data_IF_928985022847
#
_entry.id   IF_928985022847
#
_cell.length_a   1.000
_cell.length_b   1.000
_cell.length_c   1.000
_cell.angle_alpha   90.00
_cell.angle_beta   90.00
_cell.angle_gamma   90.00
#
_symmetry.space_group_name_H-M   'P 1'
#
loop_
_entity.id
_entity.type
_entity.pdbx_description
1 polymer ?
#
# COMPACT_ATOMS: atom_id res chain seq x y z
N UNK A 1 -19.41 -63.01 8.31
CA UNK A 1 -18.92 -63.20 9.98
C UNK A 1 -17.76 -61.96 9.41
N UNK A 2 -17.57 -60.48 10.26
CA UNK A 2 -16.88 -59.77 9.89
C UNK A 2 -15.65 -60.02 10.97
N UNK A 3 -14.29 -59.52 10.91
CA UNK A 3 -12.86 -59.59 11.25
C UNK A 3 -12.33 -57.92 11.13
N UNK A 4 -12.18 -57.38 11.98
CA UNK A 4 -11.44 -56.32 12.41
C UNK A 4 -10.11 -56.85 12.78
N UNK A 5 -8.79 -56.69 12.14
CA UNK A 5 -7.66 -57.20 12.51
C UNK A 5 -7.14 -56.32 12.91
N UNK A 6 -6.21 -55.51 14.27
CA UNK A 6 -6.50 -55.17 15.28
C UNK A 6 -4.90 -54.71 15.10
N UNK A 7 -3.65 -55.41 14.47
CA UNK A 7 -2.10 -55.77 15.28
C UNK A 7 -1.12 -55.40 14.21
N UNK A 8 -1.30 -54.02 13.29
CA UNK A 8 -0.62 -53.41 12.43
C UNK A 8 -1.07 -51.87 12.57
N UNK A 9 -0.57 -51.07 13.33
CA UNK A 9 -0.69 -49.35 13.85
C UNK A 9 -0.39 -48.51 12.94
N UNK A 10 -0.41 -48.81 11.57
CA UNK A 10 -0.75 -47.83 10.09
C UNK A 10 -1.65 -47.36 9.45
N UNK A 11 -2.49 -48.70 9.06
CA UNK A 11 -3.53 -48.81 8.06
C UNK A 11 -4.58 -49.50 8.54
N UNK A 12 -5.85 -49.34 8.56
CA UNK A 12 -6.91 -50.28 9.32
C UNK A 12 -7.59 -50.72 7.38
N UNK A 13 -7.49 -52.32 7.10
CA UNK A 13 -7.78 -52.62 6.31
C UNK A 13 -9.48 -53.38 6.75
N UNK A 14 -10.50 -53.43 6.22
CA UNK A 14 -11.45 -54.27 5.99
C UNK A 14 -11.92 -55.22 5.07
N UNK A 15 -11.65 -56.11 5.21
CA UNK A 15 -12.17 -57.33 4.13
C UNK A 15 -13.83 -57.57 4.02
N UNK A 16 -14.10 -57.70 3.16
CA UNK A 16 -15.80 -57.67 2.75
C UNK A 16 -15.90 -59.04 2.12
N UNK A 17 -16.32 -60.05 2.31
CA UNK A 17 -16.82 -61.40 1.88
C UNK A 17 -15.45 -62.25 2.14
N UNK A 18 -16.16 -63.30 1.80
CA UNK A 18 -15.23 -64.54 1.70
C UNK A 18 -13.53 -64.69 1.26
N UNK A 19 -13.53 -63.62 0.43
CA UNK A 19 -12.46 -63.31 -0.15
C UNK A 19 -11.35 -62.58 -0.20
N UNK A 20 -10.31 -63.37 0.61
CA UNK A 20 -9.12 -62.32 1.78
C UNK A 20 -7.98 -61.57 0.86
N UNK A 21 -8.04 -61.65 -0.43
CA UNK A 21 -7.41 -60.63 -1.03
C UNK A 21 -7.55 -59.37 -1.43
N UNK A 22 -9.25 -59.33 -0.88
CA UNK A 22 -9.71 -57.70 -1.37
C UNK A 22 -9.55 -56.92 -0.03
N UNK A 23 -8.34 -56.15 -0.16
CA UNK A 23 -8.33 -55.03 0.91
C UNK A 23 -8.83 -53.69 0.83
N UNK A 24 -9.82 -53.35 1.23
CA UNK A 24 -10.38 -51.67 1.52
C UNK A 24 -9.76 -51.09 2.48
N UNK A 25 -8.26 -50.28 2.10
CA UNK A 25 -8.14 -49.08 2.98
C UNK A 25 -9.11 -47.89 3.27
N UNK A 26 -9.31 -47.25 4.45
CA UNK A 26 -9.90 -46.32 4.45
C UNK A 26 -8.50 -45.47 5.13
N UNK A 27 -8.64 -44.35 3.98
CA UNK A 27 -7.87 -43.34 3.95
C UNK A 27 -8.37 -42.40 5.28
N UNK A 28 -8.36 -42.42 5.97
CA UNK A 28 -8.03 -41.29 7.50
C UNK A 28 -7.50 -40.27 7.04
N UNK A 29 -7.97 -39.40 5.91
CA UNK A 29 -7.72 -38.16 5.96
C UNK A 29 -7.08 -37.53 7.59
N UNK A 30 -5.77 -37.32 8.23
CA UNK A 30 -5.64 -36.79 9.08
C UNK A 30 -6.17 -35.35 8.69
N UNK A 31 -7.75 -34.90 8.98
CA UNK A 31 -8.14 -33.42 9.23
C UNK A 31 -6.80 -32.50 9.70
N UNK A 32 -6.00 -32.00 9.09
CA UNK A 32 -5.24 -30.90 9.04
C UNK A 32 -5.34 -30.19 10.77
N UNK A 33 -5.09 -30.53 11.72
CA UNK A 33 -5.42 -29.85 12.59
C UNK A 33 -4.87 -28.20 12.33
N UNK A 34 -5.49 -27.52 11.70
CA UNK A 34 -5.72 -26.24 11.13
C UNK A 34 -6.35 -25.28 12.74
N UNK A 35 -4.70 -24.86 12.84
CA UNK A 35 -5.16 -23.88 13.52
C UNK A 35 -5.72 -22.77 13.35
N UNK A 36 -6.62 -22.45 13.88
CA UNK A 36 -7.65 -21.38 13.59
C UNK A 36 -6.48 -19.92 13.59
N UNK A 37 -5.95 -20.14 14.38
CA UNK A 37 -4.71 -19.21 14.37
C UNK A 37 -4.02 -18.79 13.43
N UNK A 38 -3.70 -20.17 12.33
CA UNK A 38 -3.26 -19.74 10.91
C UNK A 38 -3.65 -19.32 9.77
N UNK A 39 -5.39 -19.68 10.16
CA UNK A 39 -6.07 -19.28 8.98
C UNK A 39 -6.07 -17.55 9.26
N UNK A 40 -6.69 -17.06 10.42
CA UNK A 40 -6.69 -16.47 10.85
C UNK A 40 -5.28 -15.21 10.56
N UNK A 41 -3.65 -15.70 10.59
CA UNK A 41 -3.00 -15.11 10.42
C UNK A 41 -2.74 -14.83 8.67
N UNK A 42 -3.43 -15.75 8.20
CA UNK A 42 -3.02 -16.06 6.36
C UNK A 42 -4.21 -14.66 6.09
N UNK A 43 -5.11 -14.07 6.43
CA UNK A 43 -6.16 -13.09 6.08
C UNK A 43 -5.41 -11.85 5.95
N UNK A 44 -4.26 -11.55 6.66
CA UNK A 44 -3.61 -10.42 6.80
C UNK A 44 -2.46 -10.32 6.28
N UNK A 45 -1.97 -10.83 4.86
CA UNK A 45 -1.03 -11.00 4.46
C UNK A 45 0.11 -10.23 4.20
N UNK A 46 0.21 -8.98 4.92
CA UNK A 46 1.12 -8.15 5.32
C UNK A 46 1.08 -7.87 7.02
N UNK A 47 0.74 -8.41 7.66
CA UNK A 47 0.76 -8.14 9.40
C UNK A 47 2.07 -8.85 9.94
N UNK A 48 2.56 -8.63 10.69
CA UNK A 48 3.92 -8.75 11.64
C UNK A 48 3.00 -9.06 13.06
N UNK A 49 3.20 -10.10 13.45
CA UNK A 49 2.93 -10.13 15.19
C UNK A 49 4.40 -10.58 15.69
N UNK A 50 4.42 -10.01 17.15
CA UNK A 50 5.62 -10.04 17.74
C UNK A 50 5.57 -12.12 17.99
N UNK A 51 6.72 -12.40 18.43
CA UNK A 51 6.66 -13.77 18.82
C UNK A 51 6.39 -13.97 20.27
N UNK A 52 6.95 -12.61 21.30
CA UNK A 52 6.57 -12.63 22.40
C UNK A 52 4.96 -12.44 23.19
N UNK A 53 4.07 -12.14 22.26
CA UNK A 53 2.65 -12.67 22.83
C UNK A 53 2.07 -13.65 22.44
N UNK A 54 1.46 -13.50 23.47
CA UNK A 54 0.74 -14.99 23.86
C UNK A 54 -0.44 -15.54 23.12
N UNK A 55 -0.71 -16.42 22.85
CA UNK A 55 -1.77 -16.91 22.02
C UNK A 55 -3.03 -16.69 22.00
N UNK A 56 -3.65 -16.29 23.47
CA UNK A 56 -4.62 -15.22 23.90
C UNK A 56 -4.88 -14.28 23.77
N UNK A 57 -3.67 -13.35 23.29
CA UNK A 57 -3.37 -12.02 22.97
C UNK A 57 -3.56 -12.17 21.39
N UNK A 58 -2.52 -12.91 20.74
CA UNK A 58 -3.25 -13.02 18.93
C UNK A 58 -4.68 -12.78 18.62
N UNK A 59 -5.04 -14.19 19.42
CA UNK A 59 -6.47 -14.46 19.18
C UNK A 59 -7.11 -12.70 19.20
N UNK A 60 -7.26 -12.25 20.62
CA UNK A 60 -7.74 -10.63 20.65
C UNK A 60 -7.51 -9.77 19.83
N UNK A 61 -6.10 -9.66 19.52
CA UNK A 61 -5.76 -8.97 18.03
C UNK A 61 -6.41 -9.13 16.90
N UNK A 62 -6.36 -10.02 16.47
CA UNK A 62 -7.26 -10.74 15.21
C UNK A 62 -8.77 -10.41 15.28
N UNK A 63 -8.69 -10.88 16.45
CA UNK A 63 -10.60 -10.66 16.12
C UNK A 63 -11.14 -8.91 16.67
N UNK A 64 -10.18 -8.40 16.70
CA UNK A 64 -10.41 -7.00 17.16
C UNK A 64 -9.95 -6.20 15.38
N UNK A 65 -9.69 -6.91 14.60
CA UNK A 65 -8.77 -6.58 13.12
C UNK A 65 -9.98 -6.45 12.45
N UNK A 66 -10.22 -8.52 12.71
CA UNK A 66 -11.58 -8.79 11.86
C UNK A 66 -13.23 -8.01 12.10
N UNK A 67 -13.40 -7.24 13.36
CA UNK A 67 -14.21 -6.36 13.77
C UNK A 67 -13.82 -4.91 13.17
N UNK A 68 -12.94 -4.45 12.32
CA UNK A 68 -12.39 -3.13 12.05
C UNK A 68 -12.05 -3.80 10.47
N UNK A 69 -12.53 -4.74 9.85
CA UNK A 69 -11.68 -5.36 8.60
C UNK A 69 -12.07 -4.02 7.43
N UNK A 70 -12.73 -3.22 7.68
CA UNK A 70 -13.00 -2.05 6.34
C UNK A 70 -12.11 -1.26 6.14
N UNK A 71 -11.35 -0.90 7.33
CA UNK A 71 -9.93 -0.35 7.71
C UNK A 71 -8.25 -0.65 6.89
N UNK A 72 -8.66 -1.74 6.86
CA UNK A 72 -7.54 -2.76 6.80
C UNK A 72 -7.69 -3.03 5.22
N UNK A 73 -6.47 -2.31 4.16
CA UNK A 73 -6.50 -3.00 2.88
C UNK A 73 -6.31 -4.07 2.60
N UNK A 74 -6.87 -5.09 2.34
CA UNK A 74 -6.76 -6.83 2.46
C UNK A 74 -6.74 -7.26 1.04
N UNK A 75 -7.18 -6.26 0.15
CA UNK A 75 -7.48 -6.40 -1.15
C UNK A 75 -8.21 -5.78 -2.03
N UNK A 76 -8.80 -6.06 -3.18
CA UNK A 76 -9.27 -5.36 -4.37
C UNK A 76 -10.10 -4.08 -3.94
N UNK A 77 -10.19 -3.90 -3.16
CA UNK A 77 -11.24 -2.94 -2.75
C UNK A 77 -10.79 -1.39 -3.29
N UNK A 78 -11.52 -0.24 -3.82
CA UNK A 78 -11.25 0.76 -4.18
C UNK A 78 -10.24 1.40 -3.53
N UNK A 79 -9.12 2.24 -4.00
CA UNK A 79 -8.28 3.12 -2.93
C UNK A 79 -8.91 4.24 -1.98
N UNK A 80 -8.70 4.17 -0.64
CA UNK A 80 -9.35 5.17 0.02
C UNK A 80 -9.06 6.23 -0.65
N UNK A 81 -10.18 7.56 -0.18
CA UNK A 81 -10.21 8.88 -0.67
C UNK A 81 -10.50 9.77 0.51
N UNK A 82 -9.02 10.48 0.68
CA UNK A 82 -8.91 11.50 2.23
C UNK A 82 -9.78 12.56 1.27
N UNK A 83 -10.54 13.08 2.39
CA UNK A 83 -11.71 14.29 1.85
C UNK A 83 -11.08 15.45 3.01
N UNK A 84 -10.95 16.21 2.07
CA UNK A 84 -10.91 17.54 2.52
C UNK A 84 -9.17 18.16 3.03
N UNK A 85 -8.69 17.06 2.57
CA UNK A 85 -6.82 17.58 2.72
C UNK A 85 -6.14 17.57 1.41
N UNK A 86 -7.06 18.00 0.08
CA UNK A 86 -6.39 17.93 -0.90
C UNK A 86 -5.19 18.85 -1.15
N UNK A 87 -4.33 18.49 -2.41
CA UNK A 87 -2.59 18.95 -1.97
C UNK A 87 -3.41 20.33 -2.91
N UNK A 88 -2.50 21.91 -2.68
CA UNK A 88 -2.89 22.59 -3.13
C UNK A 88 -1.17 22.75 -3.65
N UNK A 89 -0.89 22.64 -4.88
CA UNK A 89 0.87 23.49 -5.59
C UNK A 89 0.59 24.52 -6.27
N UNK A 90 1.84 24.90 -5.76
CA UNK A 90 2.02 26.77 -6.35
C UNK A 90 3.56 26.92 -6.97
N UNK A 91 3.86 27.19 -8.24
CA UNK A 91 5.23 27.46 -8.92
C UNK A 91 5.46 29.06 -8.56
N UNK A 92 6.98 28.76 -8.48
CA UNK A 92 7.64 29.85 -8.54
C UNK A 92 8.37 30.59 -9.57
N UNK A 93 7.41 30.69 -10.52
CA UNK A 93 7.80 31.14 -11.63
C UNK A 93 7.13 32.35 -12.59
N UNK A 94 7.64 33.17 -13.40
CA UNK A 94 6.40 34.14 -14.23
C UNK A 94 6.13 33.34 -15.39
N UNK A 95 4.94 33.83 -16.07
CA UNK A 95 5.10 33.11 -17.39
C UNK A 95 6.44 34.08 -18.50
N UNK A 96 6.35 33.71 -19.43
CA UNK A 96 5.84 31.68 -20.07
C UNK A 96 7.07 30.86 -18.99
N UNK A 97 6.30 29.83 -18.92
CA UNK A 97 6.69 28.45 -18.06
C UNK A 97 8.04 28.45 -18.57
N UNK A 98 9.08 28.31 -17.41
CA UNK A 98 10.49 28.10 -17.96
C UNK A 98 10.41 26.27 -19.03
N UNK A 99 11.25 26.26 -20.05
CA UNK A 99 11.78 25.42 -21.15
C UNK A 99 11.25 24.05 -20.36
N UNK A 100 12.47 23.63 -19.11
CA UNK A 100 12.41 22.52 -18.33
C UNK A 100 11.28 22.14 -17.86
N UNK A 101 10.03 22.96 -17.80
CA UNK A 101 8.86 22.52 -17.11
C UNK A 101 8.05 21.36 -18.66
N UNK A 102 8.74 21.75 -19.32
CA UNK A 102 8.30 20.53 -20.61
C UNK A 102 8.74 20.18 -21.40
N UNK A 103 9.04 18.39 -21.17
CA UNK A 103 10.05 17.75 -21.40
C UNK A 103 9.32 16.61 -22.03
N UNK A 104 9.97 15.80 -23.19
CA UNK A 104 9.75 14.94 -24.33
C UNK A 104 9.30 13.56 -23.36
N UNK A 105 8.66 12.59 -23.71
CA UNK A 105 8.72 11.18 -23.13
C UNK A 105 10.31 10.56 -23.21
N UNK A 106 10.50 9.92 -22.61
CA UNK A 106 12.01 9.30 -22.53
C UNK A 106 11.98 8.22 -23.42
N UNK A 107 13.34 7.51 -24.11
CA UNK A 107 13.51 6.50 -24.86
C UNK A 107 13.45 5.31 -23.86
N UNK A 108 12.15 4.46 -24.63
CA UNK A 108 12.31 3.15 -24.16
C UNK A 108 12.51 1.68 -24.56
N UNK A 109 12.45 0.79 -23.99
CA UNK A 109 12.81 -0.28 -24.33
C UNK A 109 11.51 -1.04 -24.25
N UNK A 110 11.58 -2.17 -24.85
CA UNK A 110 9.92 -2.97 -25.48
C UNK A 110 9.17 -3.14 -24.26
N UNK A 111 10.49 -3.93 -23.44
CA UNK A 111 9.69 -4.51 -21.98
C UNK A 111 9.48 -3.27 -21.19
N UNK A 112 10.12 -2.02 -20.85
CA UNK A 112 9.53 -1.00 -20.52
C UNK A 112 8.48 -0.51 -20.66
N UNK A 113 7.78 -0.30 -21.79
CA UNK A 113 6.79 0.14 -22.68
C UNK A 113 5.71 -1.14 -21.79
N UNK A 114 6.20 -2.13 -21.88
CA UNK A 114 4.64 -2.92 -21.60
C UNK A 114 4.29 -2.62 -19.89
N UNK A 115 5.29 -2.82 -19.30
CA UNK A 115 5.54 -2.21 -17.71
C UNK A 115 4.33 -0.36 -17.83
N UNK A 116 5.01 0.55 -18.18
CA UNK A 116 4.26 1.28 -18.45
C UNK A 116 3.00 1.48 -19.07
N UNK A 117 2.71 0.50 -19.72
CA UNK A 117 1.18 0.35 -20.30
C UNK A 117 0.37 -0.30 -19.11
N UNK A 118 1.18 -1.45 -18.35
CA UNK A 118 0.79 -2.21 -17.15
C UNK A 118 0.20 -1.16 -15.93
N UNK A 119 1.18 -0.41 -15.22
CA UNK A 119 0.86 0.74 -14.43
C UNK A 119 0.05 2.15 -14.98
N UNK A 120 0.16 2.42 -16.22
CA UNK A 120 -1.18 3.13 -16.65
C UNK A 120 -2.40 2.78 -16.41
N UNK A 121 -2.92 1.61 -16.97
CA UNK A 121 -3.84 0.92 -16.79
C UNK A 121 -4.53 0.55 -14.92
N UNK A 122 -3.75 0.15 -14.14
CA UNK A 122 -3.74 0.14 -12.75
C UNK A 122 -4.11 1.61 -11.82
N UNK A 123 -2.89 2.70 -12.41
CA UNK A 123 -3.46 3.60 -12.13
C UNK A 123 -5.00 4.52 -12.51
N UNK A 124 -5.34 4.36 -14.04
CA UNK A 124 -6.78 4.92 -14.24
C UNK A 124 -7.90 3.97 -13.71
N UNK A 125 -7.80 2.57 -13.45
CA UNK A 125 -9.11 1.78 -12.95
C UNK A 125 -9.11 2.07 -11.29
N UNK A 126 -7.83 2.99 -10.74
CA UNK A 126 -7.79 3.09 -9.45
C UNK A 126 -8.46 4.89 -9.22
N UNK A 127 -8.50 5.65 -10.25
CA UNK A 127 -8.98 6.91 -10.46
C UNK A 127 -7.55 7.60 -10.03
N UNK A 128 -6.30 7.50 -10.13
CA UNK A 128 -5.17 8.21 -9.47
C UNK A 128 -4.70 9.21 -10.42
N UNK A 129 -4.84 8.85 -12.01
CA UNK A 129 -4.72 9.71 -13.33
C UNK A 129 -6.32 9.44 -14.12
N UNK A 130 -6.01 10.77 -15.11
CA UNK A 130 -6.78 10.53 -16.10
C UNK A 130 -6.22 10.67 -17.23
N UNK A 131 -6.78 10.55 -18.19
CA UNK A 131 -6.09 10.74 -19.87
C UNK A 131 -6.73 12.46 -19.79
N UNK A 132 -5.73 12.79 -20.93
CA UNK A 132 -5.85 14.64 -20.82
C UNK A 132 -7.17 14.70 -22.03
N UNK A 133 -7.75 15.41 -21.99
CA UNK A 133 -8.91 16.06 -23.10
C UNK A 133 -8.50 16.51 -24.22
N UNK A 134 -9.15 15.91 -24.93
CA UNK A 134 -8.21 16.77 -26.60
C UNK A 134 -8.21 18.17 -26.83
N UNK A 135 -9.43 18.84 -26.13
CA UNK A 135 -9.61 19.93 -26.53
C UNK A 135 -8.35 21.20 -25.34
N UNK A 136 -7.48 20.25 -24.76
CA UNK A 136 -6.61 20.96 -23.53
C UNK A 136 -5.27 21.47 -23.85
N UNK A 137 -4.75 22.26 -24.07
CA UNK A 137 -3.68 23.11 -23.96
C UNK A 137 -2.66 22.32 -23.09
N UNK A 138 -1.44 21.79 -23.44
CA UNK A 138 -0.58 21.18 -22.38
C UNK A 138 0.82 21.92 -22.48
N UNK A 139 0.83 23.03 -21.48
CA UNK A 139 2.16 23.93 -20.95
C UNK A 139 3.36 23.00 -20.38
N UNK A 140 3.10 21.91 -19.31
CA UNK A 140 4.10 21.26 -18.59
C UNK A 140 3.48 19.76 -18.81
N UNK A 141 4.76 18.99 -19.06
CA UNK A 141 5.07 17.68 -19.21
C UNK A 141 6.26 17.01 -18.48
N UNK A 142 5.62 16.11 -17.59
CA UNK A 142 6.74 15.51 -17.36
C UNK A 142 7.00 13.85 -17.58
N UNK A 143 8.12 13.57 -17.84
CA UNK A 143 8.32 12.08 -18.12
C UNK A 143 8.21 10.99 -17.45
N UNK A 144 7.76 9.76 -17.71
CA UNK A 144 7.85 8.75 -17.15
C UNK A 144 9.31 7.58 -17.08
N UNK A 145 8.96 7.23 -15.69
CA UNK A 145 10.60 6.17 -16.06
C UNK A 145 9.89 4.99 -15.31
N UNK A 146 10.67 3.73 -15.43
CA UNK A 146 10.64 2.65 -14.78
C UNK A 146 11.34 2.18 -13.89
N UNK A 147 11.36 2.52 -12.87
CA UNK A 147 12.28 1.81 -11.91
C UNK A 147 12.36 0.48 -11.25
N UNK A 148 13.24 -0.50 -11.34
CA UNK A 148 13.60 -2.19 -11.63
C UNK A 148 14.07 -2.32 -10.04
N UNK A 149 13.32 -3.07 -8.80
CA UNK A 149 14.16 -3.04 -7.84
C UNK A 149 13.82 -4.67 -7.30
N UNK A 150 14.22 -5.72 -6.93
CA UNK A 150 13.67 -6.71 -6.93
C UNK A 150 12.65 -7.59 -8.12
N UNK A 151 13.01 -7.62 -8.84
CA UNK A 151 11.94 -7.95 -10.07
C UNK A 151 10.83 -7.60 -9.82
N UNK A 152 10.55 -6.05 -9.40
CA UNK A 152 9.24 -5.50 -9.10
C UNK A 152 9.35 -4.05 -10.06
N UNK A 153 8.53 -3.98 -10.65
CA UNK A 153 8.88 -2.28 -11.62
C UNK A 153 8.17 -1.34 -11.00
N UNK A 154 8.54 -0.05 -10.54
CA UNK A 154 7.81 0.91 -10.02
C UNK A 154 7.91 2.02 -11.34
N UNK A 155 6.50 2.36 -10.84
CA UNK A 155 6.06 3.39 -11.95
C UNK A 155 6.58 5.36 -11.28
N UNK A 156 7.15 5.42 -12.25
CA UNK A 156 7.90 6.84 -11.06
C UNK A 156 7.91 8.29 -12.60
N UNK A 157 6.90 9.01 -12.35
CA UNK A 157 7.16 10.40 -12.93
C UNK A 157 8.50 11.64 -12.00
N UNK A 158 9.38 11.75 -13.13
CA UNK A 158 10.39 12.72 -13.03
C UNK A 158 10.09 14.02 -12.62
N UNK A 159 10.05 13.98 -11.60
CA UNK A 159 9.13 15.88 -11.35
C UNK A 159 10.26 16.23 -10.65
N UNK A 160 11.73 15.98 -10.97
CA UNK A 160 12.84 16.82 -10.34
C UNK A 160 12.59 18.28 -10.74
N UNK A 161 12.70 18.23 -12.62
CA UNK A 161 12.30 19.75 -13.12
C UNK A 161 11.23 20.52 -12.10
N UNK A 162 9.98 20.10 -12.21
CA UNK A 162 9.01 20.25 -11.72
C UNK A 162 9.27 20.92 -10.32
N UNK A 163 10.02 20.11 -9.71
CA UNK A 163 10.71 20.43 -7.68
C UNK A 163 11.14 21.86 -8.15
N UNK A 164 12.35 21.82 -8.33
CA UNK A 164 12.79 23.20 -8.76
C UNK A 164 12.19 24.55 -8.63
N UNK A 165 10.97 24.29 -9.45
CA UNK A 165 10.27 25.77 -9.50
C UNK A 165 9.06 25.43 -8.47
N UNK A 166 8.76 24.70 -7.92
CA UNK A 166 7.61 24.46 -6.89
C UNK A 166 7.75 25.61 -5.73
N UNK A 167 6.96 26.30 -5.36
CA UNK A 167 7.64 26.90 -3.90
C UNK A 167 7.30 25.53 -2.80
N UNK A 168 8.53 25.54 -2.26
CA UNK A 168 8.50 24.79 -0.68
C UNK A 168 7.54 24.50 -0.10
N UNK A 169 7.11 23.71 0.57
CA UNK A 169 6.09 23.51 1.80
C UNK A 169 7.12 22.69 2.85
N UNK A 170 7.47 24.13 3.84
CA UNK A 170 8.68 23.76 5.09
C UNK A 170 7.79 23.05 6.26
N UNK A 171 6.27 22.75 6.08
CA UNK A 171 5.88 22.10 7.83
C UNK A 171 7.10 21.03 8.13
N UNK A 172 6.99 21.19 9.69
CA UNK A 172 8.14 20.23 9.95
C UNK A 172 7.82 18.85 9.93
N UNK A 173 8.78 18.11 9.57
CA UNK A 173 8.76 16.38 9.98
C UNK A 173 9.57 15.96 11.00
N UNK A 174 8.84 15.26 12.20
CA UNK A 174 10.21 14.63 13.26
C UNK A 174 10.95 14.37 12.71
N UNK A 175 12.02 14.48 13.39
CA UNK A 175 13.06 13.51 12.85
C UNK A 175 13.26 12.12 13.60
N UNK A 176 13.99 10.86 13.03
CA UNK A 176 13.44 9.90 13.17
C UNK A 176 13.46 9.75 15.12
N UNK A 177 14.78 9.66 15.45
CA UNK A 177 15.09 9.45 16.86
C UNK A 177 13.92 10.46 17.65
N UNK A 178 13.39 11.38 17.42
CA UNK A 178 12.63 12.14 18.13
C UNK A 178 10.73 11.18 17.59
N UNK A 179 10.96 10.83 16.91
CA UNK A 179 9.79 9.65 16.30
C UNK A 179 9.87 8.56 17.04
N UNK A 180 11.13 7.97 17.80
CA UNK A 180 11.28 6.78 18.01
C UNK A 180 11.77 7.22 19.71
N UNK A 181 11.58 7.48 20.24
CA UNK A 181 12.27 7.74 21.89
C UNK A 181 11.20 7.72 22.66
N UNK A 182 9.74 8.08 22.51
CA UNK A 182 8.63 7.90 23.23
C UNK A 182 8.40 6.20 23.16
N UNK A 183 8.24 5.89 21.90
CA UNK A 183 7.86 4.05 21.73
C UNK A 183 8.80 3.30 21.95
N UNK A 184 10.48 3.28 21.92
CA UNK A 184 11.39 2.79 22.58
C UNK A 184 11.19 2.31 23.94
N UNK A 185 10.72 3.23 24.91
CA UNK A 185 10.35 2.82 26.69
C UNK A 185 9.16 2.10 26.38
N UNK A 186 8.23 2.03 26.06
CA UNK A 186 7.00 1.58 25.78
C UNK A 186 7.00 -0.36 26.01
N UNK A 187 6.00 -0.59 26.81
CA UNK A 187 6.18 -2.16 26.66
C UNK A 187 5.22 -2.62 25.26
N UNK A 188 4.33 -2.23 25.13
CA UNK A 188 3.86 -2.49 23.64
C UNK A 188 3.56 -1.27 22.60
N UNK A 189 4.16 -1.91 21.54
CA UNK A 189 3.91 -0.97 20.03
C UNK A 189 2.99 -1.91 19.27
N UNK A 190 2.43 -0.95 18.74
CA UNK A 190 1.88 -0.98 17.31
C UNK A 190 2.29 -0.45 16.18
N UNK A 191 2.70 -0.77 15.06
CA UNK A 191 3.38 -0.19 13.94
C UNK A 191 1.66 -0.03 13.41
N UNK A 192 1.41 0.85 12.38
CA UNK A 192 0.44 0.80 11.42
C UNK A 192 1.35 1.48 9.82
N UNK A 193 1.05 1.16 9.01
CA UNK A 193 1.09 2.01 7.41
C UNK A 193 0.13 1.83 6.47
N UNK A 194 0.01 3.17 5.91
CA UNK A 194 -1.11 3.76 5.31
C UNK A 194 -0.83 2.79 3.73
N UNK A 195 -1.28 1.73 3.75
CA UNK A 195 -2.04 1.47 1.89
C UNK A 195 -1.34 2.19 0.84
N UNK A 196 -0.32 2.60 0.34
CA UNK A 196 -0.70 3.84 -1.02
C UNK A 196 -0.75 5.16 -0.67
N UNK A 197 -0.12 5.38 0.66
CA UNK A 197 -0.63 6.52 1.29
C UNK A 197 -0.75 7.93 0.53
N UNK A 198 0.11 8.17 -0.25
CA UNK A 198 -0.05 9.25 -1.03
C UNK A 198 -0.98 9.48 -2.24
N UNK A 199 -1.47 8.49 -2.60
CA UNK A 199 -2.60 8.21 -3.78
C UNK A 199 -3.65 8.45 -3.25
N UNK A 200 -3.82 8.49 -1.53
CA UNK A 200 -5.34 8.61 -1.19
C UNK A 200 -5.54 9.99 -1.10
N UNK A 201 -4.74 11.04 -1.02
CA UNK A 201 -4.84 12.53 -1.25
C UNK A 201 -5.36 13.30 -2.57
N UNK A 202 -6.33 13.94 -2.44
CA UNK A 202 -6.35 14.59 -4.23
C UNK A 202 -5.87 15.60 -3.91
N UNK A 203 -5.71 16.21 -5.43
CA UNK A 203 -5.06 17.41 -5.89
C UNK A 203 -5.92 18.48 -6.01
N UNK A 204 -6.14 19.34 -5.73
CA UNK A 204 -6.63 20.85 -5.89
C UNK A 204 -6.69 20.76 -7.43
N UNK A 205 -7.94 21.28 -8.63
CA UNK A 205 -8.12 21.59 -9.72
C UNK A 205 -7.53 22.08 -10.30
N UNK A 206 -6.71 23.26 -9.72
CA UNK A 206 -5.89 24.09 -10.24
C UNK A 206 -4.30 23.78 -10.45
N UNK A 207 -4.05 22.81 -9.16
CA UNK A 207 -2.61 22.01 -9.42
C UNK A 207 -3.11 20.99 -10.35
N UNK A 208 -3.70 20.13 -10.54
CA UNK A 208 -3.66 19.01 -11.58
C UNK A 208 -3.09 19.45 -12.44
N UNK A 209 -3.08 20.78 -13.87
CA UNK A 209 -1.97 20.57 -14.44
C UNK A 209 -0.48 20.38 -14.81
N UNK A 210 -0.37 20.98 -13.26
CA UNK A 210 1.46 20.98 -12.97
C UNK A 210 1.91 19.67 -12.81
N UNK A 211 1.26 18.51 -12.24
CA UNK A 211 1.04 17.17 -12.37
C UNK A 211 0.60 16.43 -13.27
N UNK A 212 1.48 16.72 -14.58
CA UNK A 212 1.18 16.09 -16.08
C UNK A 212 2.17 15.11 -16.54
N UNK A 213 1.87 14.23 -16.79
CA UNK A 213 2.76 12.85 -17.02
C UNK A 213 2.66 12.68 -18.52
N UNK A 214 3.57 12.15 -19.54
CA UNK A 214 4.20 11.94 -20.50
C UNK A 214 4.70 10.45 -20.57
N UNK A 215 4.41 9.73 -21.63
CA UNK A 215 4.67 8.56 -22.16
C UNK A 215 4.20 8.24 -23.79
N UNK A 216 4.92 6.73 -23.92
CA UNK A 216 4.12 6.36 -25.54
C UNK A 216 3.15 6.31 -25.70
N UNK A 217 1.92 5.91 -24.77
CA UNK A 217 0.65 5.92 -24.91
C UNK A 217 -0.49 7.50 -24.64
N UNK A 218 0.40 8.60 -24.47
CA UNK A 218 0.03 10.55 -24.88
C UNK A 218 0.41 10.87 -23.19
N UNK A 219 -0.44 11.63 -22.89
CA UNK A 219 -0.38 12.63 -21.45
C UNK A 219 -1.57 12.52 -21.04
N UNK A 220 -1.41 12.07 -19.34
CA UNK A 220 -2.03 11.66 -18.36
C UNK A 220 -2.31 12.87 -17.08
N UNK A 221 -2.80 13.43 -16.53
CA UNK A 221 -2.92 14.10 -15.09
C UNK A 221 -3.20 13.42 -14.24
N UNK A 222 -2.64 13.47 -13.09
CA UNK A 222 -2.48 13.01 -11.66
C UNK A 222 -3.70 13.78 -11.38
N UNK A 223 -4.84 12.89 -10.82
CA UNK A 223 -6.10 13.38 -9.89
C UNK A 223 -5.52 13.31 -7.93
N UNK A 224 -4.43 12.17 -8.46
CA UNK A 224 -4.53 12.22 -6.40
C UNK A 224 -2.80 12.60 -6.44
N UNK A 225 -2.50 12.69 -5.66
CA UNK A 225 -0.89 13.06 -5.31
C UNK A 225 0.00 11.60 -5.88
N UNK A 226 1.08 12.10 -6.66
CA UNK A 226 1.82 11.04 -7.52
C UNK A 226 2.92 11.05 -6.21
N UNK A 227 3.65 9.93 -6.09
CA UNK A 227 5.34 10.25 -5.74
C UNK A 227 6.43 10.90 -6.54
N UNK A 228 7.06 11.21 -5.77
CA UNK A 228 8.24 11.66 -6.26
C UNK A 228 8.41 13.45 -6.14
N UNK A 229 7.12 14.17 -6.10
CA UNK A 229 6.43 15.38 -5.65
C UNK A 229 7.29 16.11 -4.38
N UNK A 230 7.82 17.29 -4.13
CA UNK A 230 8.66 17.60 -2.77
C UNK A 230 7.89 17.98 -2.06
N UNK A 231 6.58 18.08 -1.89
CA UNK A 231 5.57 19.09 -1.14
C UNK A 231 4.67 17.96 -0.24
N UNK A 232 4.59 16.46 -1.38
CA UNK A 232 3.90 15.32 -0.72
C UNK A 232 4.00 14.88 1.17
N UNK A 233 5.15 14.73 0.95
CA UNK A 233 5.62 14.03 2.69
C UNK A 233 5.36 15.31 3.62
N UNK A 234 5.41 16.97 3.54
CA UNK A 234 5.28 17.75 4.55
C UNK A 234 3.58 18.27 4.51
N UNK A 235 2.98 17.96 3.08
CA UNK A 235 1.30 18.38 3.09
C UNK A 235 0.68 16.73 3.84
N UNK A 236 1.21 15.66 3.72
CA UNK A 236 0.54 14.22 4.31
C UNK A 236 1.28 14.31 5.74
N UNK A 237 2.19 14.81 6.15
CA UNK A 237 2.37 15.17 7.72
C UNK A 237 1.37 16.19 8.34
N UNK A 238 1.43 16.84 7.53
CA UNK A 238 0.38 18.16 8.45
C UNK A 238 -1.07 17.82 8.27
N UNK A 239 -1.37 16.79 7.61
CA UNK A 239 -2.76 16.11 7.28
C UNK A 239 -2.60 15.07 8.73
N UNK A 240 -1.46 14.74 8.91
CA UNK A 240 -1.72 13.37 9.94
C UNK A 240 -1.68 13.60 10.83
N UNK A 241 -0.86 15.16 11.57
CA UNK A 241 -0.94 15.73 12.85
C UNK A 241 -2.29 16.79 13.16
N UNK A 242 -3.09 16.90 11.73
CA UNK A 242 -4.26 17.58 12.07
C UNK A 242 -5.83 16.57 12.49
N UNK A 243 -5.53 15.18 11.98
CA UNK A 243 -6.32 14.29 12.74
C UNK A 243 -6.11 13.89 13.29
N UNK A 244 -4.60 13.32 13.87
CA UNK A 244 -4.23 12.55 15.38
C UNK A 244 -4.01 13.74 16.44
N UNK A 245 -4.11 15.13 16.16
CA UNK A 245 -3.61 15.92 17.09
C UNK A 245 -4.46 15.70 18.44
N UNK A 246 -5.24 15.22 19.35
CA UNK A 246 -5.54 14.71 20.44
C UNK A 246 -4.46 13.20 20.70
N UNK A 247 -4.50 12.18 19.94
CA UNK A 247 -3.61 10.95 20.48
C UNK A 247 -2.45 11.70 20.66
N UNK A 248 -1.57 12.52 19.99
CA UNK A 248 -0.20 12.91 19.42
C UNK A 248 0.17 13.91 21.24
N UNK A 249 -0.96 14.69 21.50
CA UNK A 249 -1.28 15.62 22.39
C UNK A 249 -1.43 14.59 23.66
N UNK A 250 -2.09 13.64 23.67
CA UNK A 250 -2.13 12.55 25.23
C UNK A 250 -0.82 11.36 25.00
N UNK A 251 0.06 11.90 23.90
CA UNK A 251 1.21 11.06 23.56
C UNK A 251 1.60 9.78 23.76
N UNK A 252 0.53 8.79 23.48
CA UNK A 252 0.35 7.27 23.35
C UNK A 252 0.32 7.60 21.78
N UNK A 253 0.50 8.32 20.94
CA UNK A 253 0.31 8.40 19.61
C UNK A 253 1.77 8.93 19.03
N UNK A 254 2.45 8.54 17.92
CA UNK A 254 3.45 9.29 17.39
C UNK A 254 3.19 9.28 15.83
N UNK A 255 3.22 10.16 14.66
CA UNK A 255 3.45 10.09 13.31
C UNK A 255 4.30 10.25 12.67
N UNK A 256 4.57 9.55 11.91
CA UNK A 256 5.82 10.18 10.62
C UNK A 256 5.51 9.90 9.36
N UNK A 257 5.32 10.82 8.55
CA UNK A 257 4.33 10.35 7.30
C UNK A 257 3.21 9.94 7.36
N UNK A 258 3.33 8.08 6.82
CA UNK A 258 2.18 7.55 6.65
C UNK A 258 2.46 6.45 7.34
N UNK A 259 3.65 6.21 8.64
CA UNK A 259 3.62 5.57 9.72
C UNK A 259 3.43 6.21 10.93
N UNK A 260 2.12 5.35 11.08
CA UNK A 260 1.49 5.38 12.90
C UNK A 260 1.55 4.57 13.72
N UNK A 261 2.37 5.24 14.52
CA UNK A 261 2.92 4.10 15.70
C UNK A 261 2.25 4.40 16.96
N UNK A 262 1.36 3.61 17.51
CA UNK A 262 1.01 3.42 18.80
C UNK A 262 1.54 2.61 19.65
N UNK A 263 1.87 3.19 20.96
CA UNK A 263 2.78 2.49 21.98
C UNK A 263 1.74 2.79 23.54
N UNK A 264 2.02 1.83 24.32
CA UNK A 264 1.37 2.00 25.55
C UNK A 264 2.41 1.22 27.17
#
# INVERSE_FOLDING_TARGET
MYGIDIYNSKNRHITIGTNKEKKFSLDIYQMSTHDPLEELLNEFREGQFSTSLTSKQKICLVKMMRKNRPVFGIGEEPLGKIRGHDIKLYIDVGKPDPPMLRRPPYPESLETRKEIEKHINELLDMDVIRKIGNNKIVEITTPVLIIWHDCKSRFCGDFRAQNNYTKADRYPIPTIPHAQDKPAKAKYITKMDCMRGFHQNGVKTNSIKLLRIICHMGIYEYTRIPFGIKNAPPHFQRMMDTIFQEEILEGWMVVYIYDIIIYS
#
